data_IF_016438093767
#
_entry.id   IF_016438093767
#
_cell.length_a   1.000
_cell.length_b   1.000
_cell.length_c   1.000
_cell.angle_alpha   90.00
_cell.angle_beta   90.00
_cell.angle_gamma   90.00
#
_symmetry.space_group_name_H-M   'P 1'
#
loop_
_entity.id
_entity.type
_entity.pdbx_description
1 polymer ?
#
# COMPACT_ATOMS: atom_id res chain seq x y z
N UNK A 1 30.50 32.78 -10.59
CA UNK A 1 31.00 31.28 -10.66
C UNK A 1 29.38 30.44 -10.89
N UNK A 2 29.14 30.12 -12.30
CA UNK A 2 28.08 28.76 -12.67
C UNK A 2 29.06 27.62 -12.17
N UNK A 3 28.58 27.34 -10.70
CA UNK A 3 28.96 26.09 -10.28
C UNK A 3 28.40 24.91 -11.33
N UNK A 4 28.61 24.56 -13.24
CA UNK A 4 28.47 23.76 -13.38
C UNK A 4 28.02 22.26 -12.60
N UNK A 5 27.27 22.29 -12.27
CA UNK A 5 26.69 20.30 -11.47
C UNK A 5 26.54 19.54 -12.32
N UNK A 6 27.43 18.60 -12.55
CA UNK A 6 27.19 17.45 -13.27
C UNK A 6 26.19 16.76 -13.75
N UNK A 7 25.52 16.84 -14.29
CA UNK A 7 24.25 15.84 -15.22
C UNK A 7 24.01 14.44 -14.21
N UNK A 8 23.02 14.21 -13.66
CA UNK A 8 23.28 12.93 -12.81
C UNK A 8 22.75 11.45 -14.26
N UNK A 9 23.61 10.04 -13.69
CA UNK A 9 23.96 9.34 -14.88
C UNK A 9 22.24 9.19 -15.65
N UNK A 10 21.47 9.36 -14.88
CA UNK A 10 20.25 8.98 -15.62
C UNK A 10 19.47 9.82 -16.09
N UNK A 11 19.78 10.95 -16.17
CA UNK A 11 19.34 12.18 -16.87
C UNK A 11 20.54 12.26 -18.44
N UNK A 12 21.17 11.93 -18.19
CA UNK A 12 22.35 12.41 -19.19
C UNK A 12 21.52 12.15 -20.40
N UNK A 13 20.92 10.86 -20.91
CA UNK A 13 20.15 10.60 -21.90
C UNK A 13 19.03 11.39 -22.33
N UNK A 14 18.42 11.78 -21.64
CA UNK A 14 17.34 12.54 -21.67
C UNK A 14 17.23 13.88 -21.44
N UNK A 15 18.29 14.81 -21.38
CA UNK A 15 18.55 16.17 -20.51
C UNK A 15 18.02 17.26 -21.74
N UNK A 16 18.38 16.63 -23.13
CA UNK A 16 17.78 17.75 -24.03
C UNK A 16 16.90 17.21 -24.97
N UNK A 17 16.37 16.24 -24.36
CA UNK A 17 15.05 15.45 -24.87
C UNK A 17 13.56 16.50 -24.36
N UNK A 18 12.65 16.38 -24.62
CA UNK A 18 10.83 16.08 -24.46
C UNK A 18 10.45 15.72 -23.38
N UNK A 19 10.39 16.17 -22.07
CA UNK A 19 9.40 15.27 -21.31
C UNK A 19 8.62 14.30 -21.22
N UNK A 20 7.84 14.09 -22.14
CA UNK A 20 7.28 13.07 -22.34
C UNK A 20 8.23 12.04 -22.73
N UNK A 21 9.59 11.83 -23.93
CA UNK A 21 9.95 11.24 -23.81
C UNK A 21 11.01 10.77 -22.29
N UNK A 22 10.94 11.17 -21.32
CA UNK A 22 11.68 10.99 -20.11
C UNK A 22 10.52 10.19 -19.45
N UNK A 23 9.14 10.93 -19.35
CA UNK A 23 8.42 9.92 -18.46
C UNK A 23 7.78 8.83 -18.88
N UNK A 24 8.19 8.65 -20.24
CA UNK A 24 7.49 7.09 -20.85
C UNK A 24 8.18 6.26 -19.88
N UNK A 25 7.87 4.52 -19.31
CA UNK A 25 8.53 3.79 -19.07
C UNK A 25 8.14 2.41 -20.38
N UNK A 26 9.30 1.78 -20.41
CA UNK A 26 9.27 0.72 -20.95
C UNK A 26 7.75 -0.33 -20.29
N UNK A 27 6.50 -0.99 -21.32
CA UNK A 27 5.87 -1.78 -20.68
C UNK A 27 6.35 -3.07 -20.01
N UNK A 28 5.80 -3.41 -19.12
CA UNK A 28 6.34 -4.67 -18.61
C UNK A 28 5.49 -6.15 -19.60
N UNK A 29 6.82 -6.95 -19.55
CA UNK A 29 5.71 -8.08 -20.62
C UNK A 29 5.69 -9.09 -19.52
N UNK A 30 4.74 -9.65 -19.17
CA UNK A 30 4.46 -10.33 -17.65
C UNK A 30 3.54 -11.84 -18.74
N UNK A 31 4.00 -12.80 -18.14
CA UNK A 31 4.08 -13.98 -18.26
C UNK A 31 1.93 -14.52 -17.98
N UNK A 32 1.14 -14.97 -18.11
CA UNK A 32 0.33 -15.45 -17.93
C UNK A 32 -0.24 -15.15 -16.09
N UNK A 33 0.56 -16.41 -15.91
CA UNK A 33 0.74 -16.63 -14.34
C UNK A 33 1.15 -15.42 -13.73
N UNK A 34 2.06 -14.71 -13.67
CA UNK A 34 2.45 -13.42 -13.11
C UNK A 34 1.35 -12.27 -13.21
N UNK A 35 -0.14 -12.32 -14.30
CA UNK A 35 -0.71 -11.22 -14.23
C UNK A 35 -1.78 -11.93 -13.28
N UNK A 36 -1.69 -13.39 -13.44
CA UNK A 36 -3.16 -13.42 -12.47
C UNK A 36 -2.88 -13.28 -10.97
N UNK A 37 -1.12 -13.42 -10.45
CA UNK A 37 -0.71 -13.13 -9.20
C UNK A 37 -0.97 -11.43 -9.06
N UNK A 38 -0.31 -10.70 -9.63
CA UNK A 38 -0.90 -9.54 -9.73
C UNK A 38 -2.69 -9.20 -9.58
N UNK A 39 -3.74 -9.76 -10.50
CA UNK A 39 -4.84 -9.19 -10.19
C UNK A 39 -5.06 -9.54 -8.84
N UNK A 40 -4.95 -10.83 -8.32
CA UNK A 40 -5.08 -11.69 -6.81
C UNK A 40 -4.82 -10.35 -5.39
N UNK A 41 -3.62 -9.82 -5.63
CA UNK A 41 -3.06 -8.84 -4.99
C UNK A 41 -3.82 -7.54 -4.98
N UNK A 42 -4.40 -7.41 -6.19
CA UNK A 42 -4.98 -6.20 -6.82
C UNK A 42 -6.71 -5.96 -5.68
N UNK A 43 -6.98 -7.03 -6.42
CA UNK A 43 -8.27 -7.16 -5.87
C UNK A 43 -8.26 -7.31 -4.06
N UNK A 44 -7.61 -7.39 -3.71
CA UNK A 44 -7.24 -8.32 -1.92
C UNK A 44 -7.40 -6.43 -2.12
N UNK A 45 -6.93 -5.50 -2.27
CA UNK A 45 -6.47 -4.17 -1.87
C UNK A 45 -7.94 -3.72 -2.26
N UNK A 46 -8.32 -4.15 -3.10
CA UNK A 46 -9.82 -3.38 -3.39
C UNK A 46 -10.91 -3.83 -2.43
N UNK A 47 -10.64 -5.23 -2.07
CA UNK A 47 -11.40 -5.72 -0.97
C UNK A 47 -11.28 -5.37 0.28
N UNK A 48 -10.31 -4.90 0.68
CA UNK A 48 -10.10 -4.09 2.03
C UNK A 48 -10.68 -2.60 1.71
N UNK A 49 -10.81 -1.96 0.33
CA UNK A 49 -11.03 -0.94 0.53
C UNK A 49 -12.73 -0.64 0.85
N UNK A 50 -13.38 -1.74 -0.25
CA UNK A 50 -14.33 -2.01 0.09
C UNK A 50 -15.49 -2.51 1.82
N UNK A 51 -14.23 -3.64 2.02
CA UNK A 51 -15.12 -3.58 3.34
C UNK A 51 -14.88 -2.99 4.81
N UNK A 52 -13.69 -1.54 4.48
CA UNK A 52 -13.54 -0.59 5.10
C UNK A 52 -14.33 0.58 4.44
N UNK A 53 -15.22 0.31 3.64
CA UNK A 53 -15.24 1.86 2.91
C UNK A 53 -15.94 3.21 3.66
N UNK A 54 -15.72 3.85 3.49
CA UNK A 54 -16.47 5.22 3.78
C UNK A 54 -16.40 6.45 2.86
N UNK A 55 -17.52 7.31 2.49
CA UNK A 55 -18.05 8.01 1.77
C UNK A 55 -17.78 9.35 2.27
N UNK A 56 -17.70 9.51 3.59
CA UNK A 56 -18.18 10.52 4.11
C UNK A 56 -17.00 11.92 4.21
N UNK A 57 -16.60 12.18 3.37
CA UNK A 57 -15.28 13.03 2.80
C UNK A 57 -15.20 14.46 3.71
N UNK A 58 -16.61 15.08 4.03
CA UNK A 58 -16.90 16.36 4.92
C UNK A 58 -18.26 16.16 5.92
N UNK A 59 -17.70 14.41 6.07
CA UNK A 59 -18.85 14.19 7.48
C UNK A 59 -20.15 13.40 7.38
N UNK A 60 -20.70 12.91 7.73
CA UNK A 60 -21.91 11.86 7.50
C UNK A 60 -23.17 12.59 7.03
N UNK A 61 -23.25 14.03 7.58
CA UNK A 61 -23.82 15.17 7.50
C UNK A 61 -24.14 15.68 6.60
N UNK A 62 -25.15 16.30 5.54
CA UNK A 62 -25.03 16.87 4.36
C UNK A 62 -25.91 16.55 3.04
N UNK A 63 -25.54 17.17 1.72
CA UNK A 63 -26.11 16.32 0.67
C UNK A 63 -25.25 16.03 -0.22
N UNK A 64 -24.74 14.96 -0.56
CA UNK A 64 -24.07 14.10 -1.46
C UNK A 64 -24.21 14.35 -3.07
N UNK A 65 -25.56 14.99 -3.11
CA UNK A 65 -26.28 14.82 -4.41
C UNK A 65 -26.74 13.50 -4.79
N UNK A 66 -27.54 12.94 -5.79
CA UNK A 66 -26.97 11.31 -6.59
C UNK A 66 -25.80 10.35 -6.32
N UNK A 67 -24.65 11.29 -6.40
CA UNK A 67 -23.42 10.30 -6.21
C UNK A 67 -23.31 9.64 -5.38
N UNK A 68 -24.58 9.46 -3.96
CA UNK A 68 -24.03 8.81 -3.01
C UNK A 68 -25.54 8.48 -2.66
N UNK A 69 -27.04 8.21 -3.04
CA UNK A 69 -27.65 7.76 -3.09
C UNK A 69 -28.03 6.23 -2.41
N UNK A 70 -26.90 5.74 -2.96
CA UNK A 70 -26.86 4.04 -2.41
C UNK A 70 -26.55 4.13 -0.81
N UNK A 71 -25.89 5.01 -0.70
CA UNK A 71 -25.16 5.27 0.73
C UNK A 71 -26.60 5.48 2.09
N UNK A 72 -27.50 6.14 1.54
CA UNK A 72 -28.31 7.38 1.83
C UNK A 72 -28.88 6.29 3.18
N UNK A 73 -28.95 6.63 4.22
CA UNK A 73 -29.84 5.74 5.41
C UNK A 73 -30.82 6.30 6.38
N UNK A 74 -31.33 8.15 5.85
CA UNK A 74 -32.02 8.80 6.37
C UNK A 74 -31.60 9.71 6.20
N UNK A 75 -32.63 10.83 6.74
CA UNK A 75 -32.74 12.44 7.23
C UNK A 75 -32.87 12.49 8.82
N UNK A 76 -32.29 13.40 9.16
CA UNK A 76 -32.44 14.15 10.09
C UNK A 76 -33.81 15.22 10.43
N UNK A 77 -34.50 14.65 11.37
CA UNK A 77 -35.78 15.11 11.23
C UNK A 77 -35.94 16.58 11.92
N UNK A 78 -36.46 17.79 11.35
CA UNK A 78 -36.75 19.18 11.83
C UNK A 78 -35.35 19.95 10.91
N UNK A 79 -34.71 19.66 10.18
CA UNK A 79 -33.74 20.17 9.35
C UNK A 79 -33.32 19.82 7.94
N UNK A 80 -33.93 18.78 7.69
CA UNK A 80 -33.84 17.93 6.35
C UNK A 80 -32.39 17.50 5.91
N UNK A 81 -31.25 17.27 6.74
CA UNK A 81 -29.84 16.93 6.27
C UNK A 81 -30.22 15.53 6.16
N UNK A 82 -29.56 15.11 5.16
CA UNK A 82 -29.69 14.22 4.64
C UNK A 82 -28.27 13.50 5.51
N UNK A 83 -28.48 11.94 5.91
CA UNK A 83 -27.67 11.08 6.77
C UNK A 83 -27.13 9.76 6.07
N UNK A 84 -25.66 9.48 5.89
CA UNK A 84 -25.29 8.97 4.64
C UNK A 84 -24.02 7.51 6.00
N UNK A 85 -24.11 6.37 5.39
CA UNK A 85 -23.74 4.93 5.99
C UNK A 85 -21.74 4.91 5.73
N UNK A 86 -21.41 4.66 7.07
CA UNK A 86 -20.35 4.89 7.27
C UNK A 86 -19.21 5.69 8.12
N UNK A 87 -20.44 5.98 8.76
CA UNK A 87 -20.04 6.72 10.46
C UNK A 87 -19.29 8.45 10.12
N UNK A 88 -18.31 8.47 10.62
CA UNK A 88 -17.28 9.73 10.94
C UNK A 88 -16.59 9.34 9.76
N UNK A 89 -15.89 10.87 9.19
CA UNK A 89 -15.03 10.47 7.98
C UNK A 89 -13.80 9.90 8.72
N UNK A 90 -13.07 8.68 7.85
CA UNK A 90 -12.00 8.02 8.65
C UNK A 90 -10.52 8.52 7.44
N UNK A 91 -10.79 9.33 6.94
CA UNK A 91 -9.85 9.60 5.40
C UNK A 91 -10.47 9.38 4.19
N UNK A 92 -9.38 9.42 3.10
CA UNK A 92 -9.73 9.00 2.07
C UNK A 92 -9.66 7.47 1.30
N UNK A 93 -10.58 7.06 0.42
CA UNK A 93 -10.41 5.66 0.15
C UNK A 93 -9.40 5.41 -0.69
N UNK A 94 -8.22 5.87 -0.25
CA UNK A 94 -7.32 5.51 -0.94
C UNK A 94 -6.21 4.32 0.42
N UNK A 95 -5.71 2.96 -0.41
CA UNK A 95 -4.99 2.02 0.46
C UNK A 95 -3.48 1.91 -0.14
N UNK A 96 -2.97 1.19 0.83
CA UNK A 96 -1.62 0.45 0.47
C UNK A 96 -1.87 -0.99 1.05
N UNK A 97 -0.82 -2.21 -0.38
CA UNK A 97 -1.31 -2.96 0.82
C UNK A 97 0.90 -3.76 0.34
N UNK A 98 1.20 -3.84 1.16
CA UNK A 98 2.71 -4.37 0.95
C UNK A 98 2.47 -6.20 1.19
N UNK A 99 3.61 -6.59 -0.08
CA UNK A 99 3.20 -7.76 -0.30
C UNK A 99 5.08 -8.21 -0.30
N UNK A 100 5.59 -9.23 0.15
CA UNK A 100 7.18 -9.47 -0.18
C UNK A 100 7.83 -10.59 -1.50
N UNK A 101 8.46 -11.03 -1.37
CA UNK A 101 9.04 -11.71 -2.61
C UNK A 101 8.80 -13.27 -3.35
N UNK A 102 8.10 -13.22 -1.65
CA UNK A 102 7.52 -14.84 -1.75
C UNK A 102 6.32 -15.18 -1.60
N UNK A 103 5.63 -13.79 -2.10
CA UNK A 103 4.23 -13.79 -2.18
C UNK A 103 3.13 -13.80 -0.69
N UNK A 104 3.86 -13.57 0.11
CA UNK A 104 2.90 -13.06 1.51
C UNK A 104 2.81 -11.72 1.62
N UNK A 105 1.00 -11.43 1.81
CA UNK A 105 1.30 -10.25 2.40
C UNK A 105 1.39 -10.05 3.82
N UNK A 106 2.45 -8.71 3.86
CA UNK A 106 2.43 -8.25 5.26
C UNK A 106 1.81 -7.71 6.29
N UNK A 107 1.68 -6.25 5.28
CA UNK A 107 0.54 -5.12 5.81
C UNK A 107 -0.50 -4.59 5.17
N UNK A 108 -1.13 -3.86 5.35
CA UNK A 108 -1.78 -2.35 4.53
C UNK A 108 -2.13 -1.02 5.67
N UNK A 109 -2.17 -0.03 4.49
CA UNK A 109 -2.72 1.26 5.49
C UNK A 109 -3.50 2.01 4.42
N UNK A 110 -4.24 2.89 5.51
CA UNK A 110 -5.47 4.24 4.30
C UNK A 110 -4.51 5.02 4.76
N UNK A 111 -5.23 6.61 3.73
CA UNK A 111 -4.66 7.72 3.60
C UNK A 111 -5.52 8.40 4.99
N UNK A 112 -4.81 8.50 5.53
CA UNK A 112 -5.43 9.48 7.15
C UNK A 112 -5.31 10.99 7.28
N UNK A 113 -4.69 11.45 6.27
CA UNK A 113 -4.55 13.01 6.41
C UNK A 113 -5.25 13.97 6.82
N UNK A 114 -6.21 14.27 6.36
CA UNK A 114 -7.38 14.59 6.68
C UNK A 114 -7.64 14.51 8.46
N UNK A 115 -7.84 12.99 8.92
CA UNK A 115 -7.45 12.55 10.09
C UNK A 115 -6.60 13.08 10.99
N UNK A 116 -5.63 13.32 10.69
CA UNK A 116 -4.20 13.69 11.55
C UNK A 116 -4.06 15.07 10.99
N UNK A 117 -4.80 15.96 10.39
CA UNK A 117 -4.35 16.88 10.04
C UNK A 117 -2.87 17.44 9.70
N UNK A 118 -2.99 16.03 8.56
CA UNK A 118 -1.15 16.34 8.11
C UNK A 118 -0.86 15.99 6.21
N UNK A 119 -0.49 16.58 5.68
CA UNK A 119 -0.26 16.60 4.70
C UNK A 119 0.63 15.14 4.05
N UNK A 120 1.04 14.40 5.06
CA UNK A 120 2.37 13.45 5.17
C UNK A 120 1.54 12.24 5.64
N UNK A 121 0.41 11.86 5.86
CA UNK A 121 -0.45 10.84 6.54
C UNK A 121 -0.94 10.33 5.40
N UNK A 122 -0.57 9.85 3.88
CA UNK A 122 -0.85 8.88 2.97
C UNK A 122 -0.62 7.74 3.41
N UNK A 123 -1.24 6.70 2.41
CA UNK A 123 -1.26 5.28 2.56
C UNK A 123 0.27 4.75 2.32
N UNK A 124 0.80 4.98 1.21
CA UNK A 124 2.08 4.09 1.11
C UNK A 124 3.03 4.65 2.08
N UNK A 125 2.86 6.15 2.58
CA UNK A 125 3.53 6.80 3.27
C UNK A 125 3.65 6.32 4.70
N UNK A 126 2.51 5.71 5.13
CA UNK A 126 2.12 4.79 6.66
C UNK A 126 2.50 4.01 6.58
N UNK A 127 2.21 3.16 5.38
CA UNK A 127 2.62 1.88 5.51
C UNK A 127 3.96 1.60 5.47
N UNK A 128 4.73 2.16 4.41
CA UNK A 128 6.53 2.06 4.50
C UNK A 128 7.06 2.50 5.91
N UNK A 129 6.35 3.42 6.85
CA UNK A 129 6.76 3.90 8.45
C UNK A 129 6.21 3.06 9.01
N UNK A 130 5.53 2.10 8.68
CA UNK A 130 5.11 0.71 9.84
C UNK A 130 5.95 -0.52 9.26
N UNK A 131 5.96 -0.63 7.66
CA UNK A 131 7.32 -1.87 7.39
C UNK A 131 8.97 -1.22 8.87
N UNK A 132 9.32 -0.10 8.36
CA UNK A 132 10.43 0.12 9.16
C UNK A 132 10.78 0.00 10.93
N UNK A 133 9.05 0.36 11.28
CA UNK A 133 8.76 0.25 12.53
C UNK A 133 8.84 -1.34 12.88
N UNK A 134 7.87 -2.20 12.42
CA UNK A 134 8.18 -3.36 12.22
C UNK A 134 9.85 -4.26 12.45
N UNK A 135 10.02 -4.12 11.37
CA UNK A 135 11.63 -4.21 11.06
C UNK A 135 12.97 -3.65 12.19
N UNK A 136 12.48 -2.62 12.32
CA UNK A 136 12.87 -1.94 13.90
C UNK A 136 12.83 -2.32 15.29
N UNK A 137 11.60 -2.96 15.25
CA UNK A 137 11.30 -3.72 16.44
C UNK A 137 12.32 -5.00 16.48
N UNK A 138 12.09 -5.88 15.43
CA UNK A 138 12.90 -7.02 15.48
C UNK A 138 14.36 -7.29 15.35
N UNK A 139 15.06 -5.76 15.08
CA UNK A 139 16.65 -5.96 14.76
C UNK A 139 17.36 -5.73 16.35
N UNK A 140 16.78 -4.86 17.33
CA UNK A 140 17.14 -4.72 18.54
C UNK A 140 17.33 -5.64 19.37
N UNK A 141 16.46 -6.60 19.15
CA UNK A 141 15.82 -7.91 20.07
C UNK A 141 17.17 -9.07 19.91
N UNK A 142 17.97 -8.86 18.41
CA UNK A 142 19.25 -9.67 18.60
C UNK A 142 20.43 -9.30 18.84
N UNK A 143 20.15 -8.03 18.90
CA UNK A 143 21.39 -7.14 19.06
C UNK A 143 21.74 -7.14 20.19
N UNK A 144 21.07 -7.25 21.35
CA UNK A 144 20.77 -7.55 22.59
C UNK A 144 21.23 -9.07 23.40
N UNK A 145 21.42 -10.04 22.64
CA UNK A 145 21.86 -10.98 22.83
C UNK A 145 23.23 -11.13 22.32
N UNK A 146 23.79 -10.45 21.69
CA UNK A 146 25.13 -10.86 21.04
C UNK A 146 26.44 -10.19 22.21
N UNK A 147 25.96 -9.60 23.06
CA UNK A 147 26.66 -8.00 23.90
C UNK A 147 26.84 -8.67 25.54
N UNK A 148 25.95 -10.31 25.91
CA UNK A 148 26.21 -10.00 27.20
C UNK A 148 26.70 -11.27 27.82
N UNK A 149 27.62 -11.89 27.59
CA UNK A 149 27.85 -13.55 28.35
C UNK A 149 27.99 -12.86 29.78
N UNK A 150 28.17 -11.82 30.45
CA UNK A 150 28.07 -11.45 32.34
C UNK A 150 26.71 -11.10 32.78
N UNK A 151 26.08 -10.52 32.13
CA UNK A 151 24.80 -10.18 32.81
C UNK A 151 23.50 -11.30 33.07
N UNK A 152 24.15 -12.80 33.07
CA UNK A 152 22.64 -13.63 32.95
C UNK A 152 22.97 -15.16 33.39
N UNK A 153 23.30 -14.72 34.78
CA UNK A 153 23.86 -15.40 35.28
C UNK A 153 22.51 -15.46 36.65
N UNK A 154 21.58 -14.90 37.29
CA UNK A 154 20.93 -14.67 37.58
C UNK A 154 19.08 -14.57 37.17
N UNK A 155 19.22 -14.76 35.77
CA UNK A 155 17.70 -14.86 35.41
C UNK A 155 17.45 -16.46 35.03
N UNK A 156 16.47 -17.22 36.04
CA UNK A 156 15.77 -18.79 36.17
C UNK A 156 16.04 -19.12 34.87
N UNK A 157 16.50 -20.24 34.82
CA UNK A 157 15.07 -21.63 34.48
C UNK A 157 14.01 -21.35 34.45
N UNK A 158 13.26 -21.25 33.42
CA UNK A 158 11.71 -22.28 32.76
C UNK A 158 12.32 -21.66 31.11
N UNK A 159 12.13 -23.12 30.55
CA UNK A 159 12.24 -23.12 29.08
C UNK A 159 11.34 -22.11 28.15
N UNK A 160 12.39 -21.96 27.05
CA UNK A 160 11.85 -21.29 26.16
C UNK A 160 12.44 -22.06 24.76
N UNK A 161 11.88 -21.81 23.26
CA UNK A 161 12.25 -23.09 22.27
C UNK A 161 13.16 -22.18 21.75
N UNK A 162 14.34 -22.65 20.98
CA UNK A 162 15.21 -21.87 19.62
C UNK A 162 14.51 -21.94 19.04
N UNK A 163 14.55 -20.66 18.30
CA UNK A 163 13.76 -20.15 17.09
C UNK A 163 15.55 -19.73 16.11
N UNK A 164 15.65 -20.28 15.49
CA UNK A 164 15.87 -19.39 14.42
C UNK A 164 14.70 -19.76 12.76
N UNK A 165 13.86 -18.23 12.68
CA UNK A 165 13.01 -18.83 11.33
C UNK A 165 13.42 -16.84 10.69
N UNK A 166 13.31 -17.35 9.16
CA UNK A 166 13.30 -15.97 8.49
C UNK A 166 12.46 -14.53 8.74
N UNK A 167 13.09 -13.63 8.37
CA UNK A 167 12.46 -12.28 8.99
C UNK A 167 11.30 -11.66 8.97
N UNK A 168 10.50 -12.62 8.53
CA UNK A 168 8.96 -12.04 8.47
C UNK A 168 7.89 -13.17 8.69
N UNK A 169 8.16 -14.32 9.28
CA UNK A 169 7.11 -15.43 9.09
C UNK A 169 6.90 -15.46 10.86
N UNK A 170 6.08 -14.53 10.71
CA UNK A 170 4.26 -14.68 12.24
C UNK A 170 3.56 -13.60 12.14
N UNK A 171 3.15 -12.88 11.25
CA UNK A 171 1.50 -12.34 11.69
C UNK A 171 0.63 -13.61 11.32
N UNK A 172 -0.11 -13.86 12.27
CA UNK A 172 -1.17 -15.14 11.76
C UNK A 172 -0.68 -16.85 11.26
N UNK A 173 -0.62 -17.28 11.63
CA UNK A 173 0.04 -18.98 11.85
C UNK A 173 0.85 -19.32 13.14
N UNK A 174 -0.17 -20.53 13.54
CA UNK A 174 -0.10 -21.45 15.40
C UNK A 174 0.47 -22.47 14.90
N UNK A 175 1.39 -23.40 13.47
CA UNK A 175 1.36 -24.21 13.66
C UNK A 175 3.18 -24.48 13.94
N UNK A 176 3.24 -25.66 14.27
CA UNK A 176 4.35 -26.74 15.28
C UNK A 176 4.68 -27.16 13.88
N UNK A 177 6.86 -27.27 14.19
CA UNK A 177 7.58 -27.97 13.65
C UNK A 177 8.10 -28.90 14.30
N UNK A 178 8.66 -30.39 13.66
CA UNK A 178 9.92 -31.51 14.78
C UNK A 178 10.84 -31.34 14.42
N UNK A 179 11.86 -31.71 15.64
CA UNK A 179 13.46 -31.33 16.35
C UNK A 179 14.08 -32.07 15.15
N UNK A 180 15.47 -31.74 14.69
CA UNK A 180 16.00 -31.79 14.79
C UNK A 180 17.83 -31.94 15.31
N UNK A 181 18.54 -33.05 15.80
CA UNK A 181 19.35 -33.07 16.67
C UNK A 181 21.04 -33.75 15.72
N UNK A 182 21.75 -32.34 15.68
CA UNK A 182 23.30 -32.12 15.61
C UNK A 182 23.84 -31.20 16.22
N UNK A 183 25.11 -31.23 16.43
CA UNK A 183 26.04 -30.20 17.49
C UNK A 183 27.30 -30.11 16.48
N UNK A 184 27.75 -29.13 16.50
CA UNK A 184 29.34 -28.72 16.50
C UNK A 184 29.71 -26.95 17.32
N UNK A 185 30.61 -26.78 16.57
CA UNK A 185 31.61 -26.06 18.39
C UNK A 185 31.90 -24.55 18.19
N UNK A 186 32.36 -23.97 19.12
CA UNK A 186 32.15 -22.61 19.73
C UNK A 186 34.09 -22.00 18.59
N UNK A 187 33.75 -20.64 18.38
CA UNK A 187 34.59 -19.52 17.90
C UNK A 187 34.82 -18.44 18.68
N UNK A 188 35.94 -18.29 18.93
CA UNK A 188 36.46 -17.07 19.79
C UNK A 188 36.18 -16.18 19.46
N UNK A 189 35.78 -14.53 20.68
CA UNK A 189 35.66 -13.02 19.88
C UNK A 189 36.98 -12.39 20.03
N UNK A 190 36.81 -11.21 18.86
CA UNK A 190 37.27 -9.83 19.23
C UNK A 190 37.39 -9.08 18.34
N UNK A 191 36.31 -8.00 17.63
CA UNK A 191 36.02 -6.77 17.32
C UNK A 191 35.13 -6.15 18.05
N UNK A 192 35.43 -4.95 17.95
CA UNK A 192 34.58 -3.65 18.15
C UNK A 192 33.38 -3.94 17.66
N UNK A 193 31.76 -3.39 17.71
CA UNK A 193 30.61 -3.56 17.16
C UNK A 193 30.72 -2.55 16.47
N UNK A 194 30.70 -2.80 15.35
CA UNK A 194 30.79 -2.15 13.59
C UNK A 194 29.51 -1.51 13.69
N UNK A 195 28.47 -0.42 13.66
CA UNK A 195 27.06 -0.32 13.08
C UNK A 195 26.90 -0.93 11.85
N UNK A 196 26.01 -1.58 11.46
CA UNK A 196 25.41 -2.86 10.44
C UNK A 196 25.46 -1.46 9.29
N UNK A 197 26.47 -2.24 8.28
CA UNK A 197 26.51 -1.32 7.06
C UNK A 197 25.16 -1.02 6.18
N UNK A 198 24.81 -1.56 6.48
CA UNK A 198 23.34 -1.79 5.61
C UNK A 198 21.68 -1.21 6.15
N UNK A 199 22.17 -0.10 6.34
CA UNK A 199 20.42 0.73 6.87
C UNK A 199 20.01 0.67 5.12
N UNK A 200 20.49 0.13 4.25
CA UNK A 200 20.19 0.81 2.65
C UNK A 200 18.98 -0.08 1.88
N UNK A 201 18.75 -1.39 2.45
CA UNK A 201 17.89 -2.52 1.51
C UNK A 201 17.09 -3.18 1.95
N UNK A 202 16.17 -2.47 3.12
CA UNK A 202 15.11 -3.58 3.50
C UNK A 202 13.99 -3.71 2.97
N UNK A 203 13.66 -2.98 1.95
CA UNK A 203 12.65 -2.95 1.20
C UNK A 203 12.65 -3.41 -0.01
N UNK A 204 14.09 -4.00 -0.26
CA UNK A 204 14.12 -4.22 -1.84
C UNK A 204 13.32 -5.59 -2.73
N UNK A 205 12.74 -6.60 -1.83
CA UNK A 205 12.41 -7.51 -2.15
C UNK A 205 10.23 -7.04 -2.03
N UNK A 206 10.49 -5.95 -1.39
CA UNK A 206 8.85 -5.92 -1.25
C UNK A 206 7.70 -5.14 -2.49
N UNK A 207 7.03 -5.67 -2.52
CA UNK A 207 6.08 -4.72 -3.68
C UNK A 207 4.53 -4.10 -2.92
N UNK A 208 4.65 -2.66 -3.72
CA UNK A 208 3.38 -1.83 -2.64
C UNK A 208 2.56 -1.84 -3.94
N UNK A 209 1.35 -2.09 -3.31
CA UNK A 209 0.64 -2.11 -4.39
C UNK A 209 -0.49 -0.73 -3.53
N UNK A 210 -1.25 -0.06 -4.37
CA UNK A 210 -1.45 1.45 -4.20
C UNK A 210 -2.43 1.09 -4.98
N UNK A 211 -4.03 1.87 -4.31
CA UNK A 211 -5.51 1.77 -4.87
C UNK A 211 -5.18 3.30 -5.97
N UNK A 212 -4.50 3.92 -5.98
CA UNK A 212 -3.93 5.23 -6.27
C UNK A 212 -2.54 5.33 -6.84
N UNK A 213 -2.31 6.45 -8.20
CA UNK A 213 -1.09 6.53 -8.74
C UNK A 213 -0.49 6.82 -7.25
N UNK A 214 0.76 6.82 -6.92
CA UNK A 214 1.86 7.33 -6.08
C UNK A 214 2.31 8.92 -6.01
N UNK A 215 1.66 9.83 -5.36
CA UNK A 215 1.99 10.87 -5.49
C UNK A 215 3.34 11.29 -5.35
N UNK A 216 4.41 12.21 -5.97
CA UNK A 216 5.64 13.00 -5.71
C UNK A 216 6.54 12.27 -3.95
N UNK A 217 5.49 12.65 -2.90
CA UNK A 217 5.97 12.51 -1.92
C UNK A 217 5.99 10.75 -1.04
N UNK A 218 4.91 10.54 -1.49
CA UNK A 218 4.76 8.81 -1.53
C UNK A 218 6.22 8.18 -2.25
N UNK A 219 6.70 8.41 -3.90
CA UNK A 219 7.46 8.28 -4.78
C UNK A 219 8.97 8.43 -3.76
N UNK A 220 9.09 9.65 -3.40
CA UNK A 220 10.30 10.08 -2.55
C UNK A 220 10.45 9.18 -1.74
N UNK A 221 9.08 8.48 -0.49
CA UNK A 221 9.49 7.80 0.66
C UNK A 221 9.88 6.56 0.33
N UNK A 222 9.17 5.84 -0.83
CA UNK A 222 9.43 4.21 -1.44
C UNK A 222 10.89 4.42 -2.03
N UNK A 223 11.26 5.93 -2.56
CA UNK A 223 12.61 5.52 -3.18
C UNK A 223 14.09 5.53 -2.00
N UNK A 224 13.68 6.04 -1.15
CA UNK A 224 14.54 6.08 0.19
C UNK A 224 14.42 4.93 0.99
N UNK A 225 13.56 3.83 1.09
CA UNK A 225 13.44 2.56 1.58
C UNK A 225 13.43 1.82 0.82
N UNK A 226 13.74 2.07 -0.78
CA UNK A 226 14.48 0.63 -1.50
C UNK A 226 13.44 0.36 -2.05
N UNK A 227 12.13 0.18 -2.38
CA UNK A 227 10.68 -0.25 -2.47
C UNK A 227 11.55 -0.97 -4.30
N UNK A 228 10.89 -2.44 -4.23
CA UNK A 228 11.44 -2.78 -5.59
C UNK A 228 10.30 -2.29 -6.47
N UNK A 229 8.87 -2.85 -6.12
CA UNK A 229 8.01 -2.08 -7.47
C UNK A 229 7.03 -1.75 -6.60
N UNK A 230 6.20 -0.64 -7.48
CA UNK A 230 5.20 -0.15 -6.87
C UNK A 230 3.81 -0.45 -7.97
N UNK A 231 2.33 -1.69 -7.71
CA UNK A 231 1.51 -1.35 -8.55
C UNK A 231 0.26 -0.15 -8.20
N UNK A 232 0.18 0.54 -9.24
CA UNK A 232 -1.05 1.37 -9.04
C UNK A 232 -2.36 0.93 -9.88
N UNK A 233 -3.75 1.26 -8.74
CA UNK A 233 -4.78 0.46 -9.54
C UNK A 233 -5.89 1.56 -10.43
N UNK A 234 -5.41 3.37 -9.80
CA UNK A 234 -5.88 4.11 -10.82
C UNK A 234 -5.08 5.45 -10.79
N UNK A 235 -5.33 6.11 -11.89
CA UNK A 235 -4.26 7.22 -12.48
C UNK A 235 -4.70 8.32 -11.41
N UNK A 236 -3.79 9.05 -10.93
CA UNK A 236 -3.93 10.23 -10.31
C UNK A 236 -3.37 11.74 -11.71
N UNK A 237 -4.28 12.49 -11.70
CA UNK A 237 -4.61 13.26 -12.97
C UNK A 237 -3.73 14.37 -12.16
N UNK A 238 -3.68 14.94 -11.25
CA UNK A 238 -2.90 15.52 -10.72
C UNK A 238 -1.19 15.12 -10.32
N UNK A 239 -1.02 14.02 -10.47
CA UNK A 239 0.20 13.38 -10.38
C UNK A 239 1.50 13.17 -11.88
N UNK A 240 1.07 13.38 -12.72
CA UNK A 240 1.29 13.36 -13.82
C UNK A 240 2.81 12.32 -14.41
N UNK A 241 2.89 11.03 -14.19
CA UNK A 241 3.74 10.10 -14.22
C UNK A 241 5.05 10.24 -13.34
N UNK A 242 4.84 10.87 -12.17
CA UNK A 242 5.76 10.80 -11.23
C UNK A 242 6.93 10.14 -10.52
N UNK A 243 6.20 8.94 -10.74
CA UNK A 243 6.76 7.37 -10.02
C UNK A 243 8.07 7.27 -11.31
N UNK A 244 7.44 7.22 -13.17
CA UNK A 244 8.39 7.16 -14.27
C UNK A 244 9.37 8.01 -14.00
N UNK A 245 9.20 9.28 -13.78
CA UNK A 245 10.41 10.29 -14.01
C UNK A 245 11.09 9.85 -12.32
N UNK A 246 10.75 9.34 -11.21
CA UNK A 246 11.55 9.64 -10.60
C UNK A 246 12.32 7.82 -10.67
N UNK A 247 11.67 6.86 -10.86
CA UNK A 247 12.55 5.80 -11.50
C UNK A 247 13.48 5.97 -12.62
N UNK A 248 13.50 6.93 -13.76
CA UNK A 248 14.21 7.12 -14.61
C UNK A 248 15.12 8.31 -13.71
N UNK A 249 15.09 8.68 -13.40
CA UNK A 249 16.07 9.84 -12.67
C UNK A 249 17.24 9.16 -11.76
N UNK A 250 16.55 7.99 -11.38
CA UNK A 250 17.29 7.09 -10.25
C UNK A 250 18.34 6.03 -10.97
N UNK A 251 17.94 5.81 -11.83
CA UNK A 251 18.15 4.80 -12.58
C UNK A 251 20.19 4.82 -13.04
N UNK A 252 20.60 4.11 -13.24
CA UNK A 252 21.81 4.07 -12.62
C UNK A 252 22.81 5.14 -11.61
N UNK A 253 22.16 5.21 -10.70
CA UNK A 253 23.02 5.90 -9.51
C UNK A 253 23.39 4.46 -9.01
N UNK A 254 24.81 4.35 -8.17
CA UNK A 254 25.43 3.76 -7.87
C UNK A 254 25.10 3.01 -6.14
N UNK A 255 24.78 4.12 -5.81
CA UNK A 255 24.36 4.10 -4.50
C UNK A 255 23.14 2.97 -3.95
N UNK A 256 22.45 2.43 -4.90
CA UNK A 256 21.49 1.23 -4.51
C UNK A 256 19.73 2.06 -3.96
N UNK A 257 19.82 3.46 -4.30
CA UNK A 257 18.69 4.38 -4.22
C UNK A 257 18.09 4.45 -5.80
N UNK A 258 17.34 3.49 -5.73
CA UNK A 258 16.46 3.47 -7.07
C UNK A 258 15.08 3.73 -6.64
N UNK A 259 14.07 4.45 -7.39
CA UNK A 259 12.86 4.50 -6.93
C UNK A 259 11.99 3.46 -7.45
N UNK A 260 11.46 2.98 -7.03
CA UNK A 260 10.58 1.76 -7.46
C UNK A 260 9.88 1.50 -8.70
N UNK A 261 10.02 0.34 -9.34
CA UNK A 261 9.48 0.29 -10.99
C UNK A 261 7.92 0.86 -10.23
N UNK A 262 7.40 1.82 -11.22
CA UNK A 262 6.02 1.42 -11.61
C UNK A 262 4.88 0.95 -12.21
N UNK A 263 4.45 0.15 -12.04
CA UNK A 263 3.47 -0.90 -12.82
C UNK A 263 1.98 -0.78 -12.51
N UNK A 264 1.59 -0.54 -13.72
CA UNK A 264 0.01 -0.04 -14.29
C UNK A 264 -0.91 -1.35 -13.95
N UNK A 265 -2.18 -1.26 -13.35
CA UNK A 265 -2.95 -2.11 -13.23
C UNK A 265 -3.47 -3.10 -14.46
N UNK A 266 -3.50 -2.08 -16.23
CA UNK A 266 -3.24 -2.37 -17.00
C UNK A 266 -3.00 -2.95 -17.72
N UNK A 267 -0.97 -2.79 -17.18
CA UNK A 267 -0.10 -3.34 -18.03
C UNK A 267 -0.14 -4.81 -17.73
N UNK A 268 -1.05 -6.04 -16.66
CA UNK A 268 -1.52 -6.56 -16.66
C UNK A 268 -3.05 -7.76 -16.65
N UNK A 269 -3.68 -6.60 -17.28
CA UNK A 269 -5.01 -6.97 -17.77
C UNK A 269 -6.03 -6.52 -16.54
N UNK A 270 -5.98 -6.02 -15.26
CA UNK A 270 -6.75 -5.34 -14.22
C UNK A 270 -8.08 -4.47 -14.80
N UNK A 271 -8.89 -5.05 -15.45
CA UNK A 271 -9.90 -4.24 -15.83
C UNK A 271 -10.92 -3.27 -14.93
N UNK A 272 -10.69 -3.09 -13.89
CA UNK A 272 -11.11 -2.43 -12.98
C UNK A 272 -10.01 -1.06 -13.02
N UNK A 273 -9.09 -1.11 -13.08
CA UNK A 273 -7.99 -0.03 -13.32
C UNK A 273 -8.75 0.63 -14.29
N UNK A 274 -9.29 0.27 -15.93
CA UNK A 274 -10.20 1.33 -16.71
C UNK A 274 -11.29 1.77 -16.36
N UNK A 275 -11.96 0.94 -15.40
CA UNK A 275 -13.42 1.10 -15.35
C UNK A 275 -13.17 2.73 -14.44
N UNK A 276 -12.32 2.43 -13.02
CA UNK A 276 -12.07 3.87 -12.24
C UNK A 276 -11.36 5.08 -12.73
N UNK A 277 -10.51 4.71 -13.79
CA UNK A 277 -10.41 5.99 -14.56
C UNK A 277 -11.34 6.51 -15.29
N UNK A 278 -11.94 5.79 -15.85
CA UNK A 278 -13.16 6.14 -17.40
C UNK A 278 -13.80 7.04 -16.43
N UNK A 279 -15.05 6.11 -15.28
CA UNK A 279 -15.92 6.82 -14.09
C UNK A 279 -15.60 8.12 -13.49
N UNK A 280 -13.77 8.30 -13.21
CA UNK A 280 -13.56 9.41 -12.44
C UNK A 280 -13.55 10.79 -13.59
N UNK A 281 -12.98 10.27 -15.06
CA UNK A 281 -13.38 11.31 -16.14
C UNK A 281 -14.64 11.72 -16.53
N UNK A 282 -15.33 10.83 -15.89
CA UNK A 282 -17.19 11.10 -16.37
C UNK A 282 -17.26 12.09 -15.10
N UNK A 283 -17.32 11.13 -13.80
CA UNK A 283 -17.31 12.27 -12.49
C UNK A 283 -17.26 13.64 -12.49
N UNK A 284 -15.66 13.96 -13.40
CA UNK A 284 -14.66 15.43 -12.87
C UNK A 284 -15.92 16.25 -14.50
N UNK A 285 -16.35 15.91 -14.96
CA UNK A 285 -17.25 16.49 -16.00
C UNK A 285 -18.37 16.69 -15.43
N UNK A 286 -19.59 16.31 -14.73
CA UNK A 286 -20.29 16.56 -14.57
C UNK A 286 -20.92 17.01 -13.23
N UNK A 287 -19.81 16.81 -12.33
CA UNK A 287 -19.59 17.75 -10.85
C UNK A 287 -19.57 18.99 -11.03
N UNK A 288 -19.72 19.65 -11.59
CA UNK A 288 -19.62 21.60 -12.08
C UNK A 288 -20.94 21.71 -12.39
N UNK A 289 -21.85 20.95 -12.34
CA UNK A 289 -23.28 21.21 -12.96
C UNK A 289 -24.05 20.11 -11.38
N UNK A 290 -23.94 19.30 -11.34
CA UNK A 290 -23.98 18.80 -9.93
C UNK A 290 -23.59 18.52 -8.56
N UNK A 291 -23.29 19.61 -7.68
CA UNK A 291 -22.05 19.67 -6.84
C UNK A 291 -22.04 18.32 -5.87
N UNK A 292 -20.60 17.72 -5.48
CA UNK A 292 -21.03 16.42 -4.94
C UNK A 292 -21.31 16.57 -3.63
N UNK A 293 -20.89 17.87 -2.85
CA UNK A 293 -21.61 18.16 -1.44
C UNK A 293 -21.82 19.32 -1.64
N UNK A 294 -23.24 19.23 -0.53
CA UNK A 294 -24.08 20.67 -0.09
C UNK A 294 -23.93 20.74 1.17
N UNK A 295 -23.68 21.57 2.55
CA UNK A 295 -23.63 21.39 3.47
C UNK A 295 -23.40 22.54 4.22
N UNK A 296 -23.22 22.70 6.00
CA UNK A 296 -22.74 23.64 6.52
C UNK A 296 -20.85 22.88 6.91
N UNK A 297 -20.15 24.56 6.92
CA UNK A 297 -18.88 24.24 6.96
C UNK A 297 -19.35 24.21 9.20
N UNK A 298 -18.30 23.21 9.27
CA UNK A 298 -18.34 23.44 11.35
C UNK A 298 -17.86 24.00 11.77
N UNK A 299 -17.00 24.76 11.34
CA UNK A 299 -15.69 25.59 12.38
C UNK A 299 -16.53 26.91 11.59
N UNK A 300 -16.79 27.76 10.58
CA UNK A 300 -17.30 28.94 9.99
C UNK A 300 -18.84 28.97 9.84
N UNK A 301 -19.89 28.05 10.36
CA UNK A 301 -20.80 28.41 10.01
C UNK A 301 -21.79 28.70 8.23
N UNK A 302 -20.57 28.61 7.54
CA UNK A 302 -21.18 28.60 6.19
C UNK A 302 -21.47 27.62 5.45
N UNK A 303 -22.82 28.17 4.58
CA UNK A 303 -22.47 27.00 3.58
C UNK A 303 -21.83 26.82 2.71
N UNK A 304 -21.22 25.50 2.37
CA UNK A 304 -20.55 24.83 1.49
C UNK A 304 -20.60 24.23 0.76
N UNK A 305 -20.63 24.41 -0.94
CA UNK A 305 -21.04 24.25 -2.44
C UNK A 305 -19.61 23.26 -2.73
N UNK A 306 -19.49 22.01 -2.80
CA UNK A 306 -17.91 21.48 -3.70
C UNK A 306 -18.79 21.10 -4.71
N UNK A 307 -17.86 21.60 -5.88
CA UNK A 307 -18.30 21.33 -7.21
C UNK A 307 -16.53 20.74 -7.94
N UNK A 308 -15.34 20.52 -7.14
CA UNK A 308 -14.04 19.90 -7.53
C UNK A 308 -14.38 18.63 -8.24
N UNK A 309 -14.04 18.51 -9.27
CA UNK A 309 -13.34 17.28 -9.92
C UNK A 309 -11.98 16.36 -9.20
N UNK A 310 -11.85 16.78 -7.76
CA UNK A 310 -11.10 15.76 -7.03
C UNK A 310 -11.13 14.48 -7.51
N UNK A 311 -10.39 13.46 -7.69
CA UNK A 311 -10.64 11.96 -7.35
C UNK A 311 -10.78 11.39 -6.24
N UNK A 312 -10.50 12.44 -4.89
CA UNK A 312 -10.42 11.77 -3.69
C UNK A 312 -11.84 12.21 -3.29
N UNK A 313 -12.47 12.56 -4.15
CA UNK A 313 -14.66 13.13 -3.80
C UNK A 313 -15.33 11.93 -5.04
N UNK A 314 -14.37 11.56 -6.05
CA UNK A 314 -14.96 10.50 -6.93
C UNK A 314 -14.49 9.22 -6.38
N UNK A 315 -13.99 8.76 -5.35
CA UNK A 315 -13.44 7.69 -4.46
C UNK A 315 -14.13 7.64 -3.31
N UNK A 316 -15.59 8.17 -3.27
CA UNK A 316 -16.94 8.67 -2.54
C UNK A 316 -18.14 8.14 -3.00
N UNK A 317 -18.11 8.28 -4.15
CA UNK A 317 -19.29 7.88 -4.91
C UNK A 317 -20.11 6.86 -4.99
N UNK A 318 -20.95 6.61 -5.53
CA UNK A 318 -21.58 4.53 -5.42
C UNK A 318 -20.99 4.09 -6.56
N UNK A 319 -20.72 4.58 -7.70
CA UNK A 319 -19.70 4.39 -8.61
C UNK A 319 -18.55 3.49 -8.61
N UNK A 320 -17.45 4.35 -7.95
CA UNK A 320 -16.19 3.89 -7.07
C UNK A 320 -16.34 2.49 -6.44
N UNK A 321 -17.99 2.90 -5.81
CA UNK A 321 -17.53 2.31 -4.49
C UNK A 321 -18.25 0.49 -5.12
N UNK A 322 -19.13 0.62 -6.17
CA UNK A 322 -19.75 -0.68 -7.30
C UNK A 322 -18.23 -1.33 -7.53
N UNK A 323 -17.06 -0.25 -8.21
CA UNK A 323 -16.20 -1.07 -8.54
C UNK A 323 -15.36 -1.65 -7.74
N UNK A 324 -14.84 -1.57 -6.28
CA UNK A 324 -14.26 -1.96 -5.61
C UNK A 324 -15.48 -3.47 -5.21
N UNK A 325 -16.63 -3.10 -5.04
CA UNK A 325 -17.59 -4.22 -4.56
C UNK A 325 -17.18 -5.44 -6.07
N UNK A 326 -17.51 -5.38 -7.28
CA UNK A 326 -16.94 -6.40 -8.16
C UNK A 326 -15.51 -6.73 -8.15
N UNK A 327 -14.66 -6.05 -7.78
CA UNK A 327 -12.82 -6.87 -7.36
C UNK A 327 -13.42 -7.58 -6.20
N UNK A 328 -13.66 -7.37 -5.26
CA UNK A 328 -14.34 -7.94 -4.14
C UNK A 328 -15.22 -8.80 -4.38
N UNK A 329 -15.92 -9.11 -5.29
CA UNK A 329 -16.77 -10.41 -5.42
C UNK A 329 -15.81 -11.23 -5.94
N UNK A 330 -15.04 -11.00 -7.00
CA UNK A 330 -14.14 -11.60 -7.93
C UNK A 330 -13.43 -12.22 -6.90
N UNK A 331 -12.36 -11.71 -6.11
CA UNK A 331 -11.68 -12.27 -5.08
C UNK A 331 -12.76 -13.58 -4.29
N UNK A 332 -13.59 -13.23 -3.72
CA UNK A 332 -14.43 -14.23 -3.59
C UNK A 332 -14.76 -15.20 -3.21
N UNK A 333 -15.11 -15.14 -4.88
CA UNK A 333 -15.96 -16.31 -5.53
C UNK A 333 -15.18 -16.64 -6.80
N UNK A 334 -13.96 -16.33 -6.91
CA UNK A 334 -12.90 -17.30 -7.24
C UNK A 334 -12.43 -18.51 -6.46
N UNK A 335 -12.53 -19.96 -6.93
CA UNK A 335 -12.81 -21.02 -6.11
C UNK A 335 -11.23 -21.46 -6.24
N UNK A 336 -10.47 -21.51 -7.65
CA UNK A 336 -9.14 -21.85 -7.38
C UNK A 336 -7.99 -21.25 -8.23
N UNK A 337 -7.01 -20.98 -8.53
CA UNK A 337 -6.12 -19.73 -9.31
C UNK A 337 -6.10 -20.63 -10.68
N UNK A 338 -6.36 -20.18 -11.97
CA UNK A 338 -5.92 -20.43 -12.87
C UNK A 338 -4.99 -21.33 -13.38
N UNK A 339 -3.99 -20.56 -12.54
CA UNK A 339 -2.08 -21.38 -12.88
C UNK A 339 -1.88 -22.00 -11.26
N UNK A 340 -2.73 -22.71 -10.59
CA UNK A 340 -2.18 -23.22 -9.53
C UNK A 340 -0.91 -23.27 -8.86
N UNK A 341 -0.09 -24.00 -9.32
CA UNK A 341 0.90 -24.11 -9.22
C UNK A 341 2.43 -23.31 -9.60
N UNK A 342 2.17 -22.27 -10.42
CA UNK A 342 3.16 -21.52 -10.85
C UNK A 342 3.53 -20.35 -9.86
N UNK A 343 4.56 -20.02 -9.79
CA UNK A 343 5.33 -19.15 -8.65
C UNK A 343 6.84 -19.05 -9.10
N UNK A 344 7.55 -17.73 -8.89
CA UNK A 344 8.91 -17.08 -9.11
C UNK A 344 9.85 -18.10 -8.86
N UNK A 345 10.29 -18.79 -9.93
CA UNK A 345 11.52 -19.88 -10.29
C UNK A 345 13.04 -19.75 -9.56
N UNK A 346 12.98 -18.10 -9.20
CA UNK A 346 14.19 -17.98 -8.40
C UNK A 346 13.71 -17.33 -6.89
N UNK A 347 13.05 -17.91 -6.23
CA UNK A 347 12.46 -17.62 -5.04
C UNK A 347 12.10 -19.20 -4.20
N UNK A 348 12.84 -19.95 -4.10
CA UNK A 348 12.71 -21.25 -3.41
C UNK A 348 11.68 -21.43 -2.75
N UNK A 349 11.16 -20.70 -1.62
CA UNK A 349 10.05 -20.84 -0.64
C UNK A 349 8.76 -19.75 -1.29
N UNK A 350 8.80 -19.37 -2.67
CA UNK A 350 7.56 -18.55 -2.51
C UNK A 350 6.32 -19.64 -3.05
N UNK A 351 5.24 -18.96 -2.50
CA UNK A 351 3.92 -18.91 -2.76
C UNK A 351 3.56 -19.52 -4.08
N UNK A 352 2.62 -20.21 -4.05
CA UNK A 352 2.28 -20.99 -5.62
C UNK A 352 1.04 -19.77 -5.79
N UNK A 353 0.46 -19.24 -6.88
CA UNK A 353 -0.74 -19.18 -7.23
C UNK A 353 -1.63 -19.16 -6.41
N UNK A 354 -2.32 -20.65 -6.23
CA UNK A 354 -3.16 -21.27 -5.45
C UNK A 354 -3.16 -21.10 -3.47
N UNK A 355 -1.71 -20.71 -3.57
CA UNK A 355 -1.26 -20.26 -1.90
C UNK A 355 -1.77 -18.68 -1.78
N UNK A 356 -1.42 -18.01 -2.76
CA UNK A 356 -1.72 -16.81 -2.84
C UNK A 356 -2.76 -16.63 -2.89
N UNK A 357 -3.79 -16.72 -3.62
CA UNK A 357 -5.79 -16.63 -3.64
C UNK A 357 -5.80 -17.26 -2.10
N UNK A 358 -5.62 -18.49 -1.40
CA UNK A 358 -6.27 -18.66 -0.03
C UNK A 358 -6.03 -17.50 0.76
N UNK A 359 -4.17 -17.28 0.51
CA UNK A 359 -4.08 -16.35 2.12
C UNK A 359 -4.92 -14.79 1.52
N UNK A 360 -5.06 -14.23 0.51
CA UNK A 360 -5.33 -13.07 0.22
C UNK A 360 -6.87 -13.26 0.78
N UNK A 361 -7.65 -14.44 0.57
CA UNK A 361 -9.30 -14.50 0.96
C UNK A 361 -9.29 -14.27 2.80
N UNK A 362 -8.24 -15.52 3.32
CA UNK A 362 -8.17 -15.51 4.34
C UNK A 362 -7.52 -14.35 5.13
N UNK A 363 -6.54 -13.79 5.03
CA UNK A 363 -6.22 -12.01 5.21
C UNK A 363 -7.34 -11.16 5.29
N UNK A 364 -8.30 -11.37 4.04
CA UNK A 364 -9.23 -10.17 3.68
C UNK A 364 -10.39 -10.56 4.68
N UNK A 365 -10.70 -11.90 5.41
CA UNK A 365 -11.63 -12.26 6.35
C UNK A 365 -11.56 -11.76 7.71
N UNK A 366 -10.07 -12.22 7.84
CA UNK A 366 -9.07 -11.62 9.58
C UNK A 366 -9.51 -9.96 9.60
N UNK A 367 -9.38 -9.15 8.37
CA UNK A 367 -8.97 -7.46 8.26
C UNK A 367 -10.96 -7.27 8.93
N UNK A 368 -11.50 -7.90 7.83
CA UNK A 368 -12.90 -8.27 8.29
C UNK A 368 -13.24 -7.89 9.80
N UNK A 369 -12.88 -9.21 10.85
CA UNK A 369 -13.08 -9.30 11.83
C UNK A 369 -12.51 -8.41 13.28
N UNK A 370 -11.47 -7.50 13.08
CA UNK A 370 -10.44 -6.43 13.31
C UNK A 370 -11.28 -4.77 13.31
N UNK A 371 -11.85 -4.92 12.75
CA UNK A 371 -12.97 -3.53 12.40
C UNK A 371 -11.89 -1.96 12.59
N UNK A 372 -11.06 -2.36 11.79
CA UNK A 372 -10.10 -1.41 11.74
C UNK A 372 -9.24 -0.73 10.12
N UNK A 373 -9.65 0.05 10.01
CA UNK A 373 -9.13 0.63 8.90
C UNK A 373 -7.07 0.73 8.47
N UNK A 374 -6.36 -0.47 8.95
CA UNK A 374 -5.05 -0.07 8.82
C UNK A 374 -4.59 0.27 10.37
N UNK A 375 -3.47 0.83 10.88
CA UNK A 375 -3.30 0.12 12.56
C UNK A 375 -4.00 1.14 13.24
N UNK A 376 -4.30 0.82 14.54
CA UNK A 376 -4.86 1.42 15.57
C UNK A 376 -3.72 2.33 16.26
N UNK A 377 -3.67 3.41 15.93
CA UNK A 377 -3.05 4.01 16.64
C UNK A 377 -3.93 3.93 18.04
N UNK A 378 -3.12 3.39 19.12
CA UNK A 378 -3.32 3.43 20.65
C UNK A 378 -3.08 5.14 20.99
N UNK A 379 -3.83 5.91 20.56
CA UNK A 379 -4.14 7.09 20.99
C UNK A 379 -3.70 7.01 22.69
#
# INVERSE_FOLDING_TARGET
MTIDRPVPPGLQRYWNSPVAQFAQMECNDFEPWEKERHSIFSELLFGLIYDKWNGNKYGPLGDYGNWRSGQLIGKCDGEGVSIYEGGTYLGHNIAALAVDREGRVIDFDFNHNAVFDSTVEHAESRLVRRLFALNQIYDPWYALEREAPALRAEILHAERPRQRRSVFATAASDRSVPLRTGSYPMIQNDAVPQAPQEYSTLLKDVTIYTSLESCAQCSGIMCLASVKDVVYLQWDQGQFLIGNMMRKATAGQGAGFVSPRPIRGDEFGFQYFNDLNRLSEEFSRNVKYEPFYEGVDRITGQDIRITSGSVTSFLCTDEARNVFSRAHADLMNRSHAEFPDAKPADVPNAFTNEQVLIQARDYLSWVKMLNNRGAAHRV
#
